data_IF_354925512901
#
_entry.id   IF_354925512901
#
_cell.length_a   1.000
_cell.length_b   1.000
_cell.length_c   1.000
_cell.angle_alpha   90.00
_cell.angle_beta   90.00
_cell.angle_gamma   90.00
#
_symmetry.space_group_name_H-M   'P 1'
#
loop_
_entity.id
_entity.type
_entity.pdbx_description
1 polymer ?
#
# COMPACT_ATOMS: atom_id res chain seq x y z
N UNK A 1 9.07 11.10 0.61
CA UNK A 1 8.63 10.00 0.02
C UNK A 1 6.95 10.80 -0.37
N UNK A 2 6.92 11.29 -1.61
CA UNK A 2 6.11 11.07 -2.55
C UNK A 2 4.99 10.52 -2.68
N UNK A 3 3.32 10.54 -2.72
CA UNK A 3 2.67 9.75 -3.04
C UNK A 3 3.19 9.11 -4.47
N UNK A 4 3.87 9.49 -5.72
CA UNK A 4 4.72 8.90 -6.90
C UNK A 4 5.04 7.86 -6.18
N UNK A 5 5.82 7.94 -5.52
CA UNK A 5 7.21 6.68 -5.24
C UNK A 5 6.25 5.65 -4.21
N UNK A 6 5.41 5.72 -3.80
CA UNK A 6 3.90 4.62 -2.86
C UNK A 6 3.88 4.20 -4.18
N UNK A 7 3.15 4.85 -5.09
CA UNK A 7 2.57 4.22 -6.15
C UNK A 7 3.25 3.42 -6.85
N UNK A 8 4.79 3.87 -7.48
CA UNK A 8 5.38 3.11 -7.72
C UNK A 8 5.85 1.84 -7.13
N UNK A 9 5.98 2.06 -5.70
CA UNK A 9 6.24 0.39 -5.10
C UNK A 9 4.97 -0.19 -4.79
N UNK A 10 4.06 0.09 -5.22
CA UNK A 10 2.71 -0.64 -5.19
C UNK A 10 2.55 -1.32 -6.71
N UNK A 11 2.90 -0.85 -7.63
CA UNK A 11 3.27 -1.08 -9.20
C UNK A 11 3.92 -2.15 -8.72
N UNK A 12 5.25 -2.09 -8.61
CA UNK A 12 6.07 -2.93 -8.52
C UNK A 12 5.60 -4.15 -7.80
N UNK A 13 4.88 -4.39 -6.57
CA UNK A 13 4.83 -5.23 -6.02
C UNK A 13 3.43 -5.70 -6.58
N UNK A 14 2.57 -5.26 -7.59
CA UNK A 14 1.33 -5.91 -8.95
C UNK A 14 2.26 -6.58 -9.79
N UNK A 15 3.74 -6.38 -10.36
CA UNK A 15 4.21 -6.77 -11.49
C UNK A 15 4.71 -7.89 -10.55
N UNK A 16 5.12 -7.79 -9.36
CA UNK A 16 5.81 -9.40 -8.68
C UNK A 16 4.76 -10.18 -8.54
N UNK A 17 3.26 -10.10 -8.30
CA UNK A 17 2.30 -10.96 -7.68
C UNK A 17 1.85 -11.55 -9.35
N UNK A 18 2.08 -10.60 -10.61
CA UNK A 18 2.25 -11.72 -11.43
C UNK A 18 2.85 -12.62 -12.09
N UNK A 19 4.09 -12.58 -11.70
CA UNK A 19 5.42 -12.87 -12.06
C UNK A 19 5.16 -14.05 -11.42
N UNK A 20 5.09 -13.94 -9.72
CA UNK A 20 4.76 -15.77 -9.12
C UNK A 20 3.39 -15.95 -9.68
N UNK A 21 2.47 -15.53 -9.90
CA UNK A 21 1.16 -16.45 -10.39
C UNK A 21 1.75 -17.05 -11.99
N UNK A 22 2.73 -16.47 -13.02
CA UNK A 22 2.97 -17.20 -13.90
C UNK A 22 4.02 -18.49 -13.84
N UNK A 23 4.51 -18.76 -12.15
CA UNK A 23 5.41 -19.46 -11.81
C UNK A 23 6.79 -19.48 -12.04
N UNK A 24 6.82 -17.92 -12.12
CA UNK A 24 8.58 -17.06 -12.10
C UNK A 24 8.72 -16.73 -10.25
N UNK A 25 9.91 -17.28 -10.11
CA UNK A 25 10.72 -17.07 -8.75
C UNK A 25 11.19 -15.23 -9.20
N UNK A 26 11.16 -14.67 -8.46
CA UNK A 26 10.98 -12.92 -8.66
C UNK A 26 11.86 -12.74 -7.53
N UNK A 27 13.17 -12.35 -7.95
CA UNK A 27 13.84 -11.68 -6.48
C UNK A 27 13.63 -10.26 -6.49
N UNK A 28 13.06 -10.00 -4.97
CA UNK A 28 11.98 -9.07 -4.68
C UNK A 28 12.98 -8.09 -3.43
N UNK A 29 13.30 -6.94 -3.51
CA UNK A 29 14.10 -6.52 -2.29
C UNK A 29 15.41 -7.22 -2.16
N UNK A 30 15.93 -7.98 -2.78
CA UNK A 30 17.34 -8.79 -2.51
C UNK A 30 16.79 -9.97 -2.23
N UNK A 31 15.44 -10.41 -2.09
CA UNK A 31 15.11 -11.99 -1.16
C UNK A 31 13.93 -12.60 -2.69
N UNK A 32 14.30 -13.62 -2.70
CA UNK A 32 13.60 -14.59 -3.59
C UNK A 32 12.26 -14.88 -2.96
N UNK A 33 11.28 -14.56 -3.92
CA UNK A 33 9.79 -14.21 -3.83
C UNK A 33 9.19 -15.42 -4.81
N UNK A 34 9.07 -16.34 -3.96
CA UNK A 34 8.19 -17.49 -4.33
C UNK A 34 6.80 -17.70 -4.28
N UNK A 35 5.75 -18.63 -4.90
CA UNK A 35 4.50 -18.90 -4.35
C UNK A 35 4.20 -18.47 -2.88
N UNK A 36 5.10 -19.48 -2.20
CA UNK A 36 4.75 -19.06 -0.73
C UNK A 36 4.85 -17.89 0.01
N UNK A 37 5.37 -17.11 -0.73
CA UNK A 37 5.88 -15.71 -0.56
C UNK A 37 4.30 -14.78 -1.03
N UNK A 38 3.54 -15.18 -1.53
CA UNK A 38 2.11 -14.29 -2.48
C UNK A 38 1.37 -13.85 -0.92
N UNK A 39 1.09 -14.36 -0.13
CA UNK A 39 0.41 -13.96 1.01
C UNK A 39 1.29 -12.54 1.91
N UNK A 40 2.31 -12.59 1.97
CA UNK A 40 3.60 -11.58 2.20
C UNK A 40 3.51 -10.55 1.05
N UNK A 41 3.37 -10.87 -0.07
CA UNK A 41 3.33 -9.50 -0.86
C UNK A 41 1.78 -8.90 -0.82
N UNK A 42 1.07 -9.43 -0.60
CA UNK A 42 -0.75 -9.18 -0.62
C UNK A 42 -0.27 -8.35 0.97
N UNK A 43 0.04 -8.54 1.60
CA UNK A 43 -0.01 -8.01 3.18
C UNK A 43 0.54 -6.91 3.01
N UNK A 44 2.28 -6.96 2.14
CA UNK A 44 2.96 -5.74 1.82
C UNK A 44 2.05 -4.51 1.11
N UNK A 45 1.28 -5.21 0.18
CA UNK A 45 0.55 -4.21 -0.64
C UNK A 45 -0.30 -2.84 0.05
N UNK A 46 -1.10 -4.14 0.73
CA UNK A 46 -2.53 -3.27 2.11
C UNK A 46 -1.57 -2.66 3.15
N UNK A 47 -0.40 -2.76 3.72
CA UNK A 47 0.34 -2.01 4.10
C UNK A 47 0.90 -0.65 3.48
N UNK A 48 1.08 -0.42 2.49
CA UNK A 48 1.36 0.64 1.28
C UNK A 48 0.22 1.03 1.22
N UNK A 49 -0.93 0.69 0.32
CA UNK A 49 -2.31 1.31 0.34
C UNK A 49 -2.92 1.99 1.64
N UNK A 50 -2.68 1.55 3.24
CA UNK A 50 -3.15 1.71 4.40
C UNK A 50 -1.86 3.02 4.50
N UNK A 51 -0.62 3.07 4.00
CA UNK A 51 0.21 4.34 4.12
C UNK A 51 -0.56 5.61 3.44
N UNK A 52 -0.15 4.62 1.94
CA UNK A 52 -0.79 5.80 0.90
C UNK A 52 -2.17 6.83 1.20
N UNK A 53 -3.48 5.63 1.83
CA UNK A 53 -4.52 6.71 2.19
C UNK A 53 -4.25 7.14 3.92
N UNK A 54 -3.38 7.04 4.52
CA UNK A 54 -3.26 7.89 5.57
C UNK A 54 -2.35 9.39 5.11
N UNK A 55 -1.36 8.89 4.55
CA UNK A 55 -0.82 10.29 3.64
C UNK A 55 -1.76 11.12 2.96
N UNK A 56 -2.82 10.97 2.51
CA UNK A 56 -3.82 11.19 1.62
C UNK A 56 -4.93 12.08 2.76
N UNK A 57 -5.42 11.07 3.50
CA UNK A 57 -6.20 11.51 4.97
C UNK A 57 -5.76 12.77 5.25
N UNK A 58 -4.17 12.60 5.50
CA UNK A 58 -3.82 13.70 6.00
C UNK A 58 -3.37 15.09 5.40
N UNK A 59 -3.28 15.03 3.86
CA UNK A 59 -2.81 16.39 3.12
C UNK A 59 -4.75 16.62 3.20
N UNK A 60 -5.95 15.70 3.10
CA UNK A 60 -7.15 16.57 3.01
C UNK A 60 -7.21 16.85 4.00
N UNK A 61 -6.87 17.44 5.15
CA UNK A 61 -6.97 18.02 6.04
C UNK A 61 -8.68 18.01 6.83
N UNK A 62 -8.36 16.94 7.47
CA UNK A 62 -9.64 16.52 8.73
C UNK A 62 -9.89 17.37 9.95
N UNK A 63 -10.76 18.26 9.67
CA UNK A 63 -10.82 19.32 11.03
C UNK A 63 -11.28 18.63 12.24
N UNK A 64 -10.14 18.10 13.29
CA UNK A 64 -10.22 17.31 14.17
C UNK A 64 -11.01 17.29 15.19
N UNK A 65 -11.87 18.67 15.11
CA UNK A 65 -13.16 19.01 16.55
C UNK A 65 -14.49 18.78 15.68
N UNK A 66 -15.01 18.48 16.38
CA UNK A 66 -16.27 17.94 16.35
C UNK A 66 -16.70 19.23 17.28
N UNK A 67 -17.80 20.33 16.02
CA UNK A 67 -18.39 21.20 17.04
C UNK A 67 -20.24 20.88 17.45
N UNK A 68 -19.91 21.02 18.88
CA UNK A 68 -21.05 20.35 19.36
C UNK A 68 -22.52 21.51 18.45
N UNK A 69 -23.35 20.69 17.88
CA UNK A 69 -24.68 22.27 17.89
C UNK A 69 -25.43 21.22 18.58
N UNK A 70 -25.74 22.91 19.65
CA UNK A 70 -26.82 22.85 20.49
C UNK A 70 -27.89 23.36 19.81
N UNK A 71 -28.99 22.62 19.31
CA UNK A 71 -30.42 23.22 19.35
C UNK A 71 -31.32 23.61 20.70
N UNK A 72 -31.53 24.74 20.23
CA UNK A 72 -31.90 25.79 21.44
C UNK A 72 -34.03 25.13 21.19
#
# INVERSE_FOLDING_TARGET
MNQADIEEMIQQYMTAERAVLQGKSITFNGQSMTMENLSEIQKGRKAWERRLSTLLAAQCGRPQYRLARFVR
#
